data_IF_596544821825
#
_entry.id   IF_596544821825
#
_cell.length_a   1.000
_cell.length_b   1.000
_cell.length_c   1.000
_cell.angle_alpha   90.00
_cell.angle_beta   90.00
_cell.angle_gamma   90.00
#
_symmetry.space_group_name_H-M   'P 1'
#
loop_
_entity.id
_entity.type
_entity.pdbx_description
1 polymer ?
#
# COMPACT_ATOMS: atom_id res chain seq x y z
N UNK A 1 3.79 -1.30 -12.62
CA UNK A 1 2.71 -2.09 -12.02
C UNK A 1 2.90 -2.78 -10.01
N UNK A 2 2.73 -2.46 -9.19
CA UNK A 2 3.04 -2.92 -7.61
C UNK A 2 2.13 -3.63 -6.74
N UNK A 3 2.50 -4.45 -6.26
CA UNK A 3 1.55 -5.17 -5.33
C UNK A 3 1.19 -4.73 -4.01
N UNK A 4 0.30 -4.69 -3.22
CA UNK A 4 0.33 -4.45 -1.87
C UNK A 4 -0.82 -5.61 -0.92
N UNK A 5 -0.41 -5.47 0.14
CA UNK A 5 -1.37 -5.48 0.96
C UNK A 5 -1.48 -4.74 1.86
N UNK A 6 -2.72 -4.67 2.66
CA UNK A 6 -3.79 -3.22 3.05
C UNK A 6 -4.29 -3.75 3.92
N UNK A 7 -3.97 -3.77 5.34
CA UNK A 7 -4.69 -4.70 6.44
C UNK A 7 -6.01 -3.84 7.04
N UNK A 8 -6.90 -4.04 7.57
CA UNK A 8 -7.69 -3.73 8.74
C UNK A 8 -8.36 -4.54 9.63
N UNK A 9 -8.56 -4.35 10.64
CA UNK A 9 -8.99 -5.29 11.90
C UNK A 9 -10.79 -5.36 11.87
N UNK A 10 -11.56 -4.77 11.17
CA UNK A 10 -12.82 -4.72 11.20
C UNK A 10 -13.76 -4.26 10.29
N UNK A 11 -12.66 -3.59 9.16
CA UNK A 11 -13.67 -2.77 8.27
C UNK A 11 -13.92 -3.28 6.60
N UNK A 12 -13.59 -5.21 6.86
CA UNK A 12 -13.21 -5.45 5.21
C UNK A 12 -14.62 -4.93 4.75
N UNK A 13 -15.56 -5.22 5.00
CA UNK A 13 -17.33 -4.92 4.61
C UNK A 13 -17.31 -3.27 4.14
N UNK A 14 -16.95 -2.39 4.63
CA UNK A 14 -17.26 -1.28 4.82
C UNK A 14 -16.02 -0.63 3.32
N UNK A 15 -15.04 -1.01 3.22
CA UNK A 15 -14.20 -1.28 2.33
C UNK A 15 -13.96 -1.91 0.65
N UNK A 16 -15.15 -2.82 1.12
CA UNK A 16 -15.93 -3.71 0.17
C UNK A 16 -17.15 -2.84 -0.82
N UNK A 17 -17.74 -2.65 0.35
CA UNK A 17 -19.01 -1.66 -0.28
C UNK A 17 -18.58 -0.68 -0.74
N UNK A 18 -17.31 0.26 -0.62
CA UNK A 18 -17.01 1.58 -1.14
C UNK A 18 -16.20 1.32 -1.83
N UNK A 19 -15.52 0.35 -2.71
CA UNK A 19 -14.54 -0.21 -3.09
C UNK A 19 -13.60 0.82 -3.10
N UNK A 20 -12.93 0.97 -1.51
CA UNK A 20 -12.35 2.41 -1.30
C UNK A 20 -11.45 2.00 0.42
N UNK A 21 -10.20 1.76 0.57
CA UNK A 21 -9.50 1.85 1.55
C UNK A 21 -8.61 3.15 1.80
N UNK A 22 -9.33 3.35 3.27
CA UNK A 22 -8.41 4.50 3.89
C UNK A 22 -7.76 4.24 5.40
N UNK A 23 -6.69 5.02 5.88
CA UNK A 23 -6.52 5.41 6.81
C UNK A 23 -5.94 6.41 7.91
N UNK A 24 -5.15 6.69 8.85
CA UNK A 24 -5.01 7.75 9.32
C UNK A 24 -4.08 8.33 9.46
N UNK A 25 -2.72 7.63 8.66
CA UNK A 25 -1.83 8.53 8.10
C UNK A 25 -1.75 7.93 6.34
N UNK A 26 -1.25 9.18 6.13
CA UNK A 26 -0.69 9.46 4.49
C UNK A 26 0.36 9.14 4.18
N UNK A 27 1.07 8.17 4.81
CA UNK A 27 2.67 8.10 3.83
C UNK A 27 2.17 6.62 3.24
N UNK A 28 1.60 5.78 3.88
CA UNK A 28 1.20 4.70 2.59
C UNK A 28 0.40 4.36 1.51
N UNK A 29 -0.51 5.32 1.75
CA UNK A 29 -1.50 5.90 0.50
C UNK A 29 -0.31 5.99 -0.41
N UNK A 30 0.35 7.19 -0.06
CA UNK A 30 1.65 7.89 -1.37
C UNK A 30 2.21 6.94 -2.21
N UNK A 31 2.34 6.13 -1.61
CA UNK A 31 3.21 5.01 -2.63
C UNK A 31 2.45 4.28 -3.51
N UNK A 32 1.00 4.27 -3.53
CA UNK A 32 0.17 3.72 -4.30
C UNK A 32 0.05 4.44 -5.42
N UNK A 33 0.60 3.79 -6.34
CA UNK A 33 -0.13 4.38 -7.76
C UNK A 33 -1.01 4.07 -8.62
N UNK A 34 -1.75 4.59 -9.68
CA UNK A 34 -2.87 4.44 -10.57
C UNK A 34 -2.35 2.83 -11.01
N UNK A 35 -3.55 2.09 -11.33
CA UNK A 35 -3.03 0.51 -11.38
C UNK A 35 -2.20 -0.69 -10.56
N UNK A 36 -2.03 -0.17 -9.32
CA UNK A 36 -1.18 -0.89 -8.50
C UNK A 36 -2.45 -2.49 -7.85
N UNK A 37 -1.86 -3.14 -7.71
CA UNK A 37 -2.89 -4.15 -7.51
C UNK A 37 -2.65 -4.30 -6.14
N UNK A 38 -4.08 -4.55 -5.22
CA UNK A 38 -4.53 -4.28 -3.71
C UNK A 38 -4.55 -5.79 -3.33
N UNK A 39 -4.02 -5.99 -2.49
CA UNK A 39 -4.93 -7.19 -1.05
C UNK A 39 -5.55 -6.59 0.08
N UNK A 40 -6.65 -6.99 0.01
CA UNK A 40 -7.29 -6.45 1.63
C UNK A 40 -7.34 -7.49 2.51
N UNK A 41 -6.25 -7.32 3.93
CA UNK A 41 -5.99 -8.52 5.02
C UNK A 41 -7.03 -7.79 5.97
N UNK A 42 -7.74 -8.60 5.96
CA UNK A 42 -9.01 -8.54 7.80
C UNK A 42 -8.19 -9.17 8.39
N UNK A 43 -7.46 -8.75 9.49
CA UNK A 43 -6.94 -9.54 10.73
C UNK A 43 -8.07 -9.51 12.35
N UNK A 44 -9.20 -10.53 12.24
CA UNK A 44 -9.57 -10.68 13.66
C UNK A 44 -8.60 -11.90 14.58
N UNK A 45 -8.32 -11.50 15.91
CA UNK A 45 -7.87 -12.41 16.94
C UNK A 45 -7.63 -14.00 16.56
N UNK A 46 -9.18 -14.50 15.66
CA UNK A 46 -9.48 -15.37 15.50
C UNK A 46 -9.37 -16.28 14.12
N UNK A 47 -8.89 -15.07 13.07
CA UNK A 47 -8.74 -15.45 11.63
C UNK A 47 -8.62 -14.51 10.49
N UNK A 48 -7.65 -14.79 9.75
CA UNK A 48 -7.07 -13.98 9.09
C UNK A 48 -7.38 -13.91 7.23
N UNK A 49 -8.65 -13.53 7.02
CA UNK A 49 -8.82 -13.26 5.51
C UNK A 49 -8.61 -12.09 4.62
N UNK A 50 -7.97 -12.59 3.24
CA UNK A 50 -7.51 -11.90 2.26
C UNK A 50 -8.71 -11.81 1.47
N UNK A 51 -9.05 -10.41 1.12
CA UNK A 51 -9.79 -10.19 -0.07
C UNK A 51 -9.46 -9.40 -1.22
N UNK A 52 -9.79 -9.62 -2.77
CA UNK A 52 -9.89 -9.03 -3.75
C UNK A 52 -9.53 -9.94 -5.04
N UNK A 53 -8.39 -9.96 -5.76
CA UNK A 53 -7.73 -8.95 -5.96
C UNK A 53 -8.72 -7.22 -6.62
N UNK A 54 -7.85 -6.56 -5.94
CA UNK A 54 -8.11 -5.04 -6.72
C UNK A 54 -7.48 -4.33 -7.37
N UNK A 55 -8.03 -3.79 -7.86
CA UNK A 55 -6.68 -2.62 -8.86
C UNK A 55 -7.09 -1.14 -8.40
N UNK A 56 -6.15 -0.37 -7.40
CA UNK A 56 -5.89 1.25 -7.81
C UNK A 56 -6.76 1.96 -8.78
N UNK A 57 -8.25 2.35 -8.46
CA UNK A 57 -8.02 3.62 -9.87
C UNK A 57 -8.35 4.86 -9.15
N UNK A 58 -7.89 4.92 -8.25
CA UNK A 58 -7.24 6.70 -7.99
C UNK A 58 -6.19 6.54 -6.70
N UNK A 59 -5.51 7.14 -7.22
CA UNK A 59 -4.28 7.53 -6.38
C UNK A 59 -4.73 8.42 -5.08
N UNK A 60 -3.94 8.45 -3.36
CA UNK A 60 -4.34 9.27 -2.43
C UNK A 60 -5.31 10.16 -2.76
N UNK A 61 -5.82 10.49 -2.21
CA UNK A 61 -7.55 11.56 -2.05
C UNK A 61 -7.81 12.09 -0.17
N UNK A 62 -8.40 12.94 0.02
CA UNK A 62 -9.19 13.16 0.79
C UNK A 62 -10.40 13.38 0.16
N UNK A 63 -11.41 12.42 1.69
CA UNK A 63 -12.80 12.70 1.17
C UNK A 63 -13.71 12.40 2.73
N UNK A 64 -14.23 13.26 3.18
CA UNK A 64 -14.47 13.48 4.56
C UNK A 64 -16.15 12.50 4.80
N UNK A 65 -16.67 11.74 4.09
CA UNK A 65 -17.77 10.84 4.16
C UNK A 65 -17.72 9.70 4.85
N UNK A 66 -18.51 9.90 5.94
CA UNK A 66 -18.11 8.61 7.06
C UNK A 66 -18.97 7.48 6.55
N UNK A 67 -18.07 6.41 5.92
CA UNK A 67 -17.59 5.15 5.84
C UNK A 67 -17.66 3.91 7.09
N UNK A 68 -16.77 4.31 7.76
CA UNK A 68 -16.28 3.77 8.71
C UNK A 68 -17.17 4.32 10.55
N UNK A 69 -17.93 3.48 11.00
CA UNK A 69 -18.86 4.19 12.10
C UNK A 69 -18.11 4.92 13.24
N UNK A 70 -16.65 4.94 13.41
CA UNK A 70 -16.17 5.83 14.51
C UNK A 70 -14.57 5.93 14.26
N UNK A 71 -14.27 6.05 12.84
CA UNK A 71 -12.83 6.10 12.38
C UNK A 71 -12.65 7.29 11.09
N UNK A 72 -11.93 8.37 11.65
CA UNK A 72 -11.49 9.30 10.62
C UNK A 72 -10.53 9.09 9.33
N UNK A 73 -10.57 8.06 8.68
CA UNK A 73 -10.03 7.72 7.70
C UNK A 73 -10.41 8.47 6.88
N UNK A 74 -9.63 9.63 6.31
CA UNK A 74 -10.02 10.49 5.33
C UNK A 74 -9.48 10.41 4.37
N UNK A 75 -8.02 9.94 4.80
CA UNK A 75 -6.88 9.97 3.01
C UNK A 75 -7.25 8.14 2.38
N UNK A 76 -7.70 8.53 1.52
CA UNK A 76 -7.79 6.83 0.74
C UNK A 76 -7.62 6.62 -0.49
N UNK A 77 -7.70 5.85 -0.78
CA UNK A 77 -7.74 4.70 -2.55
C UNK A 77 -8.80 4.58 -2.77
N UNK A 78 -9.10 4.95 -3.56
CA UNK A 78 -10.45 4.32 -4.43
C UNK A 78 -9.96 3.04 -5.36
N UNK A 79 -10.94 1.81 -5.30
CA UNK A 79 -10.48 0.56 -6.06
C UNK A 79 -11.61 -0.05 -6.83
N UNK A 80 -11.16 -0.93 -7.44
CA UNK A 80 -11.88 -1.37 -8.67
C UNK A 80 -11.66 -2.97 -8.50
N UNK A 81 -12.83 -3.53 -8.65
CA UNK A 81 -12.51 -5.32 -8.81
C UNK A 81 -11.69 -5.32 -10.53
N UNK A 82 -10.49 -6.01 -10.57
CA UNK A 82 -10.41 -6.97 -11.20
C UNK A 82 -10.92 -8.35 -12.22
N UNK A 83 -11.78 -8.40 -11.47
CA UNK A 83 -13.29 -9.77 -11.46
C UNK A 83 -14.18 -9.08 -11.42
N UNK A 84 -15.21 -10.09 -12.02
CA UNK A 84 -16.46 -9.89 -11.54
C UNK A 84 -17.35 -9.59 -10.29
N UNK A 85 -16.73 -10.95 -9.44
CA UNK A 85 -17.00 -11.14 -8.41
C UNK A 85 -15.60 -10.74 -7.18
N UNK A 86 -16.01 -9.81 -6.16
CA UNK A 86 -14.95 -10.13 -4.91
C UNK A 86 -14.95 -11.52 -4.53
N UNK A 87 -13.26 -12.45 -4.86
CA UNK A 87 -13.12 -13.07 -3.92
C UNK A 87 -12.35 -13.07 -2.43
N UNK A 88 -12.98 -13.64 -1.43
CA UNK A 88 -12.30 -14.10 -0.12
C UNK A 88 -11.07 -15.56 -0.25
N UNK A 89 -10.15 -15.56 0.14
CA UNK A 89 -9.21 -16.27 0.65
C UNK A 89 -8.96 -16.52 2.44
N UNK A 90 -8.81 -17.74 2.73
CA UNK A 90 -8.87 -17.96 3.87
C UNK A 90 -6.26 -17.62 3.87
N UNK A 91 -6.15 -17.50 5.25
CA UNK A 91 -4.27 -17.91 5.06
C UNK A 91 -4.15 -19.30 4.53
N UNK A 92 -4.83 -20.42 5.31
CA UNK A 92 -4.89 -21.38 5.04
C UNK A 92 -4.56 -21.74 3.37
N UNK A 93 -5.68 -21.07 2.54
CA UNK A 93 -5.05 -21.60 1.14
C UNK A 93 -3.95 -21.26 0.50
N UNK A 94 -3.37 -20.05 1.35
CA UNK A 94 -1.85 -19.67 0.58
C UNK A 94 -1.52 -21.03 1.27
N UNK A 95 -1.57 -21.66 2.04
CA UNK A 95 -0.51 -22.90 2.49
C UNK A 95 -0.62 -24.17 1.62
N UNK A 96 -2.26 -24.00 1.20
CA UNK A 96 -2.05 -25.20 0.25
C UNK A 96 -1.72 -24.89 -1.04
N UNK A 97 -1.81 -23.09 -1.44
CA UNK A 97 -1.65 -23.02 -2.42
C UNK A 97 0.04 -23.83 -3.04
N UNK A 98 1.22 -23.57 -1.57
CA UNK A 98 2.32 -23.70 -1.75
C UNK A 98 2.66 -25.38 -1.91
N UNK A 99 1.53 -26.04 -0.97
CA UNK A 99 2.32 -27.43 -1.51
C UNK A 99 1.78 -27.90 -2.29
N UNK A 100 0.39 -27.64 -3.34
CA UNK A 100 0.49 -28.02 -4.71
C UNK A 100 0.80 -27.60 -5.68
N UNK A 101 1.81 -26.29 -5.79
CA UNK A 101 2.51 -25.72 -6.85
C UNK A 101 4.03 -26.06 -6.33
N UNK A 102 4.23 -27.08 -4.87
CA UNK A 102 5.68 -27.51 -4.78
C UNK A 102 6.22 -26.08 -4.06
N UNK A 103 5.80 -25.25 -4.03
CA UNK A 103 6.25 -23.78 -3.60
C UNK A 103 6.27 -22.95 -1.96
N UNK A 104 6.72 -24.27 -1.30
CA UNK A 104 6.38 -24.10 0.31
C UNK A 104 6.68 -22.90 1.09
N UNK A 105 7.85 -22.81 0.07
CA UNK A 105 9.09 -21.77 0.50
C UNK A 105 8.56 -20.53 0.75
N UNK A 106 8.28 -20.21 -0.67
CA UNK A 106 7.64 -18.79 -0.86
C UNK A 106 6.30 -18.45 0.04
N UNK A 107 5.24 -19.85 -0.21
CA UNK A 107 3.85 -19.09 0.65
C UNK A 107 4.10 -19.03 1.99
N UNK A 108 5.13 -20.16 2.70
CA UNK A 108 5.49 -19.70 4.16
C UNK A 108 6.08 -18.38 4.44
N UNK A 109 6.72 -18.01 3.35
CA UNK A 109 7.45 -16.53 3.86
C UNK A 109 6.23 -15.29 3.46
N UNK A 110 5.41 -15.53 2.85
CA UNK A 110 4.18 -14.49 2.61
C UNK A 110 3.39 -14.39 3.20
N UNK A 111 2.86 -16.32 4.22
CA UNK A 111 2.39 -16.12 5.29
C UNK A 111 3.29 -15.57 6.48
N UNK A 112 4.52 -15.84 6.60
CA UNK A 112 4.87 -15.00 8.14
C UNK A 112 4.94 -13.34 8.20
N UNK A 113 5.24 -12.68 6.69
CA UNK A 113 5.36 -11.72 6.35
C UNK A 113 3.64 -10.76 6.87
N UNK A 114 2.72 -11.59 6.52
CA UNK A 114 1.16 -11.21 6.53
C UNK A 114 1.10 -10.96 8.01
N UNK A 115 1.35 -12.06 9.04
CA UNK A 115 1.46 -12.60 10.18
C UNK A 115 2.06 -11.55 11.20
N UNK A 116 3.25 -11.29 11.23
CA UNK A 116 4.26 -10.75 11.86
C UNK A 116 4.09 -9.47 11.48
N UNK A 117 3.39 -8.42 10.22
CA UNK A 117 3.19 -7.19 9.87
C UNK A 117 1.99 -6.94 10.29
N UNK A 118 0.78 -7.97 10.47
CA UNK A 118 -0.59 -7.37 11.24
C UNK A 118 -0.79 -6.14 11.72
N UNK A 119 -0.01 -5.49 12.36
CA UNK A 119 -0.04 -4.41 12.75
C UNK A 119 0.08 -2.43 12.01
N UNK A 120 0.57 -3.04 10.45
CA UNK A 120 1.14 -2.48 9.33
C UNK A 120 -0.29 -2.11 9.00
N UNK A 121 -0.30 -0.72 8.25
CA UNK A 121 -1.26 -0.22 7.42
C UNK A 121 -1.57 -1.16 6.15
N UNK A 122 -0.08 -0.90 5.83
CA UNK A 122 0.35 -0.98 3.97
C UNK A 122 1.41 -2.17 4.41
N UNK A 123 1.68 -3.27 3.09
CA UNK A 123 2.56 -4.01 3.17
C UNK A 123 2.61 -4.03 1.80
N UNK A 124 4.24 -3.54 1.27
CA UNK A 124 4.78 -3.76 0.04
C UNK A 124 5.08 -4.93 -0.40
N UNK A 125 4.65 -5.32 -1.57
CA UNK A 125 5.35 -6.76 -2.34
C UNK A 125 5.93 -6.61 -3.26
N UNK A 126 7.07 -7.88 -3.59
CA UNK A 126 7.73 -8.04 -4.48
C UNK A 126 6.55 -8.47 -5.84
N UNK A 127 6.89 -8.44 -7.24
CA UNK A 127 6.27 -9.17 -8.07
C UNK A 127 6.16 -10.54 -8.36
N UNK A 128 6.81 -11.47 -7.56
CA UNK A 128 6.75 -12.22 -7.24
C UNK A 128 5.81 -13.10 -6.35
N UNK A 129 6.05 -12.48 -5.44
CA UNK A 129 4.63 -12.76 -3.95
C UNK A 129 3.28 -12.49 -4.08
N UNK A 130 3.58 -11.19 -4.82
CA UNK A 130 1.98 -10.28 -5.36
C UNK A 130 1.54 -11.63 -6.36
N UNK A 131 2.05 -12.06 -7.24
CA UNK A 131 1.53 -12.85 -8.21
C UNK A 131 1.23 -14.10 -7.81
N UNK A 132 2.05 -15.10 -6.64
CA UNK A 132 1.62 -15.84 -5.92
C UNK A 132 0.82 -16.26 -5.30
N UNK A 133 0.39 -14.51 -4.61
CA UNK A 133 -1.19 -14.72 -3.83
C UNK A 133 -1.93 -14.15 -5.12
N UNK A 134 -2.38 -13.30 -6.18
CA UNK A 134 -3.13 -13.41 -7.06
C UNK A 134 -3.85 -14.84 -7.13
N UNK A 135 -2.49 -15.60 -7.60
CA UNK A 135 -2.72 -17.08 -8.19
C UNK A 135 -3.90 -17.78 -7.37
N UNK A 136 -3.19 -17.64 -5.79
CA UNK A 136 -3.97 -18.21 -4.95
C UNK A 136 -5.44 -17.70 -5.13
N UNK A 137 -6.02 -16.36 -5.07
CA UNK A 137 -7.40 -16.02 -5.48
C UNK A 137 -8.00 -16.55 -6.72
N UNK A 138 -7.77 -16.33 -7.63
CA UNK A 138 -7.89 -17.17 -8.45
C UNK A 138 -8.12 -18.80 -8.66
N UNK A 139 -7.14 -19.55 -8.42
CA UNK A 139 -7.03 -20.95 -7.93
C UNK A 139 -8.14 -21.42 -6.62
N UNK A 140 -8.17 -20.85 -5.63
CA UNK A 140 -8.75 -21.18 -4.52
C UNK A 140 -10.40 -20.71 -3.98
N UNK A 141 -10.21 -19.29 -4.43
CA UNK A 141 -10.77 -17.97 -4.11
C UNK A 141 -12.86 -18.24 -3.91
N UNK A 142 -13.33 -18.59 -2.81
CA UNK A 142 -14.54 -18.20 -2.90
C UNK A 142 -15.07 -16.59 -3.12
N UNK A 143 -16.60 -16.85 -3.78
CA UNK A 143 -16.68 -15.76 -4.10
C UNK A 143 -17.84 -15.22 -2.62
N UNK A 144 -17.01 -13.97 -2.14
CA UNK A 144 -17.35 -12.93 -1.27
C UNK A 144 -18.50 -12.16 -1.32
N UNK A 145 -19.82 -12.36 -1.05
CA UNK A 145 -21.06 -11.29 -1.42
C UNK A 145 -21.15 -11.03 -2.69
N UNK A 146 -23.11 -10.98 -3.01
CA UNK A 146 -23.28 -9.56 -3.54
C UNK A 146 -23.19 -8.23 -3.48
N UNK A 147 -21.92 -8.17 -2.73
CA UNK A 147 -22.18 -6.86 -2.11
C UNK A 147 -22.06 -5.46 -2.97
N UNK A 148 -23.40 -5.22 -2.12
CA UNK A 148 -23.94 -3.24 -2.83
C UNK A 148 -22.92 -2.81 -2.72
N UNK A 149 -22.78 -2.16 -3.66
CA UNK A 149 -21.43 -0.96 -4.23
C UNK A 149 -22.52 0.08 -3.87
N UNK A 150 -21.83 1.20 -2.85
CA UNK A 150 -22.03 2.12 -2.75
C UNK A 150 -21.06 3.35 -3.32
N UNK A 151 -21.31 4.58 -4.41
CA UNK A 151 -20.68 5.55 -4.43
C UNK A 151 -20.23 6.20 -2.90
N UNK A 152 -19.02 7.15 -2.76
CA UNK A 152 -18.56 7.87 -2.04
C UNK A 152 -19.42 8.65 -2.39
N UNK A 153 -20.49 9.44 -1.05
CA UNK A 153 -20.75 10.65 -1.16
C UNK A 153 -19.85 11.99 -0.58
N UNK A 154 -20.03 12.83 -1.09
CA UNK A 154 -19.26 14.60 -0.94
C UNK A 154 -18.11 14.56 -1.64
N UNK A 155 -17.47 16.12 -1.35
CA UNK A 155 -16.37 16.48 -2.28
C UNK A 155 -15.04 15.52 -2.34
N UNK A 156 -14.17 15.34 -3.44
CA UNK A 156 -13.15 14.30 -3.50
C UNK A 156 -11.90 15.31 -3.84
N UNK A 157 -10.88 15.27 -2.85
CA UNK A 157 -10.13 16.07 -3.14
C UNK A 157 -8.51 15.85 -3.51
N UNK A 158 -8.17 16.04 -4.29
CA UNK A 158 -6.76 14.83 -4.72
C UNK A 158 -5.44 15.53 -4.16
N UNK A 159 -4.82 14.66 -2.93
CA UNK A 159 -3.95 14.85 -2.31
C UNK A 159 -2.38 14.93 -3.18
N UNK A 160 -1.66 16.22 -3.51
CA UNK A 160 -0.42 15.87 -4.40
C UNK A 160 0.41 16.59 -3.19
N UNK A 161 1.77 16.76 -3.38
CA UNK A 161 3.31 17.58 -2.88
C UNK A 161 2.35 18.73 -2.56
N UNK A 162 1.66 19.97 -3.17
CA UNK A 162 1.28 21.18 -2.91
C UNK A 162 0.67 20.87 -1.87
N UNK A 163 -0.74 20.10 -1.85
CA UNK A 163 -1.67 20.12 -1.08
C UNK A 163 -1.03 19.47 0.88
N UNK A 164 0.11 18.28 0.50
CA UNK A 164 0.53 18.45 1.85
C UNK A 164 1.52 19.35 2.42
N UNK A 165 2.14 20.33 1.00
CA UNK A 165 3.05 22.00 1.42
C UNK A 165 2.19 22.78 2.45
N UNK A 166 0.71 23.09 1.48
CA UNK A 166 -0.35 23.77 2.02
C UNK A 166 -0.72 23.47 3.55
N UNK A 167 -0.75 22.33 3.77
CA UNK A 167 -1.54 22.00 5.10
C UNK A 167 -0.08 22.02 6.12
N UNK A 168 0.83 21.90 5.64
CA UNK A 168 1.53 22.27 7.17
C UNK A 168 2.42 23.88 7.18
N UNK A 169 1.82 24.68 5.93
CA UNK A 169 2.01 26.28 6.02
C UNK A 169 1.23 26.93 7.30
N UNK A 170 0.40 26.07 7.37
CA UNK A 170 -0.66 26.56 8.58
C UNK A 170 0.09 26.75 10.00
N UNK A 171 1.37 25.89 9.79
CA UNK A 171 2.04 26.11 11.24
C UNK A 171 3.00 27.04 10.46
N UNK A 172 3.47 28.31 11.04
CA UNK A 172 4.31 29.57 10.54
C UNK A 172 5.81 29.22 10.38
N UNK A 173 6.13 28.22 11.10
CA UNK A 173 7.26 27.62 11.45
C UNK A 173 7.96 26.73 10.13
N UNK A 174 7.59 26.16 8.91
CA UNK A 174 8.50 25.66 7.68
C UNK A 174 8.49 24.47 8.31
N UNK A 175 7.65 23.94 9.38
CA UNK A 175 8.02 22.29 9.49
C UNK A 175 6.96 21.80 9.28
N UNK A 176 6.77 20.19 9.01
CA UNK A 176 5.75 18.88 8.74
C UNK A 176 5.09 18.70 10.33
N UNK A 177 3.81 18.91 9.99
CA UNK A 177 3.00 18.88 11.22
C UNK A 177 3.28 17.12 11.37
N UNK A 178 3.78 16.23 10.62
CA UNK A 178 3.94 14.86 11.31
C UNK A 178 4.90 14.11 10.05
N UNK A 179 6.05 13.41 10.98
CA UNK A 179 6.77 12.39 10.33
C UNK A 179 6.15 11.61 8.95
N UNK A 180 4.89 11.65 9.17
CA UNK A 180 3.62 10.84 7.72
C UNK A 180 3.45 11.68 7.11
N UNK A 181 3.48 13.21 6.97
CA UNK A 181 3.18 13.90 5.90
C UNK A 181 4.40 14.12 4.95
N UNK A 182 5.57 14.54 5.91
CA UNK A 182 7.07 14.29 5.54
C UNK A 182 7.23 13.41 4.25
N UNK A 183 6.85 12.01 4.99
CA UNK A 183 7.26 10.97 3.88
C UNK A 183 6.33 10.96 2.88
N UNK A 184 5.31 11.33 3.07
CA UNK A 184 4.04 11.64 1.88
C UNK A 184 4.84 12.80 0.94
N UNK A 185 5.20 13.94 1.27
CA UNK A 185 5.67 14.64 0.50
C UNK A 185 6.87 14.55 -0.07
N UNK A 186 7.85 13.97 0.47
CA UNK A 186 8.93 12.77 -0.23
C UNK A 186 9.57 12.09 -1.11
N UNK A 187 8.16 11.28 -0.88
CA UNK A 187 7.51 10.38 -2.01
C UNK A 187 6.78 10.88 -3.32
N UNK A 188 6.01 11.76 -2.95
CA UNK A 188 5.12 12.59 -3.83
C UNK A 188 6.44 13.08 -5.08
N UNK A 189 7.57 14.14 -3.79
CA UNK A 189 8.20 14.31 -4.62
C UNK A 189 9.48 13.42 -5.31
N UNK A 190 9.88 12.53 -5.27
CA UNK A 190 10.48 11.08 -5.53
C UNK A 190 9.80 10.82 -7.37
N UNK A 191 8.47 10.72 -6.93
CA UNK A 191 7.81 10.68 -8.34
C UNK A 191 8.22 11.43 -9.72
N UNK A 192 8.53 12.51 -9.08
CA UNK A 192 8.73 13.80 -10.09
C UNK A 192 10.20 14.20 -10.17
N UNK A 193 10.93 13.83 -11.33
CA UNK A 193 12.02 13.96 -11.63
C UNK A 193 12.47 15.82 -11.62
N UNK A 194 11.43 16.74 -11.89
CA UNK A 194 11.79 17.88 -11.99
C UNK A 194 12.07 18.51 -10.97
N UNK A 195 11.77 17.92 -9.78
CA UNK A 195 11.83 18.13 -8.06
C UNK A 195 12.93 18.40 -7.65
N UNK A 196 13.56 19.73 -6.98
CA UNK A 196 14.68 19.67 -6.03
C UNK A 196 15.08 18.45 -5.02
N UNK A 197 14.03 17.89 -4.06
CA UNK A 197 14.27 16.55 -3.69
C UNK A 197 14.63 15.37 -4.91
N UNK A 198 14.20 15.42 -5.76
CA UNK A 198 14.81 13.95 -6.31
C UNK A 198 15.97 14.58 -7.27
N UNK A 199 16.35 15.47 -7.57
CA UNK A 199 18.25 16.21 -7.92
C UNK A 199 18.72 15.88 -6.06
N UNK A 200 18.32 15.85 -5.61
CA UNK A 200 19.32 16.13 -4.40
C UNK A 200 19.59 14.39 -3.76
N UNK A 201 18.67 14.08 -3.87
CA UNK A 201 18.77 12.06 -4.03
C UNK A 201 19.38 11.82 -4.77
N UNK A 202 18.91 11.72 -6.01
CA UNK A 202 20.00 11.69 -7.41
C UNK A 202 21.01 11.93 -7.45
N UNK A 203 21.63 12.98 -7.02
CA UNK A 203 22.81 13.33 -6.66
C UNK A 203 23.75 12.56 -5.97
N UNK A 204 23.26 12.50 -4.37
CA UNK A 204 23.69 11.40 -3.61
C UNK A 204 24.04 10.10 -4.16
N UNK A 205 22.96 8.93 -5.06
CA UNK A 205 22.89 8.26 -5.29
C UNK A 205 23.93 7.90 -6.07
N UNK A 206 24.20 8.91 -7.55
CA UNK A 206 25.37 8.67 -8.42
C UNK A 206 26.70 8.61 -7.90
N UNK A 207 26.82 9.00 -6.47
CA UNK A 207 28.04 8.41 -6.33
C UNK A 207 28.79 7.20 -6.14
N UNK A 208 27.66 5.75 -6.67
CA UNK A 208 27.93 4.65 -6.73
C UNK A 208 26.86 3.94 -8.05
N UNK A 209 27.78 3.52 -9.05
CA UNK A 209 27.37 3.37 -10.35
C UNK A 209 26.30 2.36 -10.86
N UNK A 210 25.59 2.90 -11.67
CA UNK A 210 24.25 2.60 -12.12
C UNK A 210 22.93 2.34 -11.02
N UNK A 211 23.57 3.18 -9.86
CA UNK A 211 22.45 4.06 -8.54
C UNK A 211 21.07 5.04 -8.81
N UNK A 212 21.27 5.59 -10.28
CA UNK A 212 20.30 6.29 -10.35
C UNK A 212 18.64 6.06 -10.21
N UNK A 213 18.01 6.92 -9.68
CA UNK A 213 16.37 7.29 -9.43
C UNK A 213 15.91 6.68 -10.88
N UNK A 214 15.76 7.30 -11.77
CA UNK A 214 15.39 6.53 -12.66
C UNK A 214 15.41 5.59 -12.97
N UNK A 215 16.56 4.37 -13.01
CA UNK A 215 16.59 2.89 -13.08
C UNK A 215 16.50 2.53 -11.67
N UNK A 216 15.90 3.36 -10.48
CA UNK A 216 15.20 2.78 -9.30
C UNK A 216 13.28 2.43 -9.25
N UNK A 217 13.07 1.69 -8.15
CA UNK A 217 11.91 1.52 -7.66
C UNK A 217 11.94 2.12 -6.17
N UNK A 218 11.42 3.60 -5.94
CA UNK A 218 11.31 3.84 -5.13
C UNK A 218 9.69 3.21 -4.06
N UNK A 219 10.00 3.09 -2.49
CA UNK A 219 9.34 2.28 -2.07
C UNK A 219 9.38 3.07 -0.41
N UNK A 220 8.13 3.40 0.44
CA UNK A 220 7.79 3.06 1.74
C UNK A 220 7.53 2.21 2.25
N UNK A 221 7.68 2.25 3.49
CA UNK A 221 7.45 1.33 4.54
C UNK A 221 7.92 -0.42 3.97
N UNK A 222 8.70 -0.71 3.31
CA UNK A 222 9.68 -1.84 2.27
C UNK A 222 10.26 -2.85 3.81
N UNK A 223 9.70 -3.98 3.83
CA UNK A 223 10.05 -4.51 4.98
C UNK A 223 11.16 -5.67 4.82
N UNK A 224 12.45 -5.00 5.09
CA UNK A 224 13.65 -6.01 5.52
C UNK A 224 13.23 -7.36 6.35
N UNK A 225 13.02 -8.43 5.49
CA UNK A 225 12.86 -9.62 6.72
C UNK A 225 11.70 -9.71 7.24
N UNK A 226 11.80 -9.50 8.59
CA UNK A 226 10.61 -10.35 9.36
C UNK A 226 9.94 -8.50 9.86
N UNK A 227 10.19 -7.61 10.24
CA UNK A 227 9.29 -6.61 10.97
C UNK A 227 9.50 -5.39 10.91
N UNK A 228 10.97 -5.21 9.90
CA UNK A 228 11.94 -3.64 9.95
C UNK A 228 11.03 -2.53 8.62
N UNK A 229 9.64 -2.11 9.01
CA UNK A 229 9.69 -1.07 7.60
C UNK A 229 10.40 0.26 7.91
N UNK A 230 11.41 0.21 6.50
CA UNK A 230 12.05 0.69 6.55
C UNK A 230 11.03 2.62 5.37
N UNK A 231 12.09 3.76 6.31
CA UNK A 231 10.66 4.77 5.61
C UNK A 231 11.30 4.94 4.28
N UNK A 232 12.31 4.85 3.64
CA UNK A 232 12.17 5.02 2.33
C UNK A 232 13.01 4.00 1.93
N UNK A 233 13.27 3.58 0.83
CA UNK A 233 14.16 2.36 -0.12
C UNK A 233 13.92 2.74 -1.42
N UNK A 234 15.09 2.73 -2.04
CA UNK A 234 15.64 3.32 -3.45
C UNK A 234 15.95 1.88 -4.01
N UNK A 235 15.39 1.01 -4.66
CA UNK A 235 15.90 -0.06 -5.19
C UNK A 235 16.05 -0.10 -6.98
N UNK A 236 17.29 -0.36 -7.29
CA UNK A 236 17.96 -1.49 -8.75
C UNK A 236 18.02 -2.31 -8.56
N UNK A 237 18.36 -2.92 -9.97
CA UNK A 237 18.96 -4.19 -10.01
C UNK A 237 19.92 -4.52 -9.79
N UNK A 238 21.36 -3.83 -8.81
CA UNK A 238 22.70 -3.49 -8.46
C UNK A 238 22.51 -2.77 -6.76
N UNK A 239 21.85 -2.23 -6.30
CA UNK A 239 21.63 -1.56 -5.35
C UNK A 239 20.54 -1.39 -4.70
N UNK A 240 21.00 -1.50 -2.71
CA UNK A 240 19.36 -1.42 -2.03
C UNK A 240 19.87 0.23 -1.68
N UNK A 241 19.11 1.10 -1.51
CA UNK A 241 19.60 1.90 -0.68
C UNK A 241 18.36 2.56 -0.02
N UNK A 242 18.51 2.38 1.83
CA UNK A 242 17.83 2.46 2.69
C UNK A 242 17.60 3.67 3.57
N UNK A 243 17.07 4.86 3.87
CA UNK A 243 16.91 5.57 4.07
C UNK A 243 15.77 5.82 5.27
N UNK A 244 16.10 6.39 6.32
CA UNK A 244 15.59 6.45 7.55
C UNK A 244 15.87 8.07 8.18
N UNK A 245 14.21 8.46 8.07
CA UNK A 245 14.26 10.19 8.27
C UNK A 245 14.11 10.13 10.19
N UNK A 246 15.02 11.33 10.51
CA UNK A 246 15.10 11.57 11.64
C UNK A 246 14.62 12.99 11.69
#
# INVERSE_FOLDING_TARGET
MRYYIVTTTKFADQCIEHLTYGATQSNWLANINYGDTIFLSQFNYSSQKLFGPFQARKTMFYNKAVIYPLQKYFYRIKLELIIKNIKCIDETDLYLSGIQTKNVSDYTRIINLIQQNKHLHCISLTDQEGGLIKDTFFKFGINYGDGRKSELAGDVVNIDRKYIWQKNRLDKTHKFSSESDLESYLIFALKQPKTIEYSNINTLLKKFDNNELHYSSVYNQFIFGNAYPSDLTVLNQNNINVFELK
#
